data_IF_652780987323
#
_entry.id   IF_652780987323
#
_cell.length_a   1.000
_cell.length_b   1.000
_cell.length_c   1.000
_cell.angle_alpha   90.00
_cell.angle_beta   90.00
_cell.angle_gamma   90.00
#
_symmetry.space_group_name_H-M   'P 1'
#
loop_
_entity.id
_entity.type
_entity.pdbx_description
1 polymer ?
#
# COMPACT_ATOMS: atom_id res chain seq x y z
N UNK A 1 10.46 3.29 -5.39
CA UNK A 1 10.47 2.19 -5.29
C UNK A 1 9.81 0.73 -4.10
N UNK A 2 9.10 0.01 -4.75
CA UNK A 2 8.70 -0.77 -3.61
C UNK A 2 9.44 -1.70 -3.64
N UNK A 3 10.16 -1.94 -2.63
CA UNK A 3 11.27 -2.91 -2.02
C UNK A 3 11.42 -4.28 -1.28
N UNK A 4 10.04 -3.97 -0.22
CA UNK A 4 9.70 -5.38 0.11
C UNK A 4 7.82 -5.61 0.64
N UNK A 5 7.88 -6.81 0.48
CA UNK A 5 6.35 -6.49 0.51
C UNK A 5 5.82 -7.27 2.44
N UNK A 6 4.86 -7.05 3.21
CA UNK A 6 4.87 -7.87 4.27
C UNK A 6 3.86 -8.97 4.23
N UNK A 7 2.78 -8.46 3.17
CA UNK A 7 1.82 -9.51 2.71
C UNK A 7 2.09 -10.18 1.48
N UNK A 8 2.97 -11.69 1.30
CA UNK A 8 3.10 -12.10 -0.25
C UNK A 8 1.60 -12.15 -1.31
N UNK A 9 0.73 -12.05 -0.74
CA UNK A 9 -0.88 -12.21 -1.52
C UNK A 9 -0.37 -10.91 -2.67
N UNK A 10 0.07 -9.83 -1.88
CA UNK A 10 0.15 -8.54 -2.23
C UNK A 10 1.42 -8.41 -3.41
N UNK A 11 2.38 -9.24 -2.94
CA UNK A 11 3.61 -9.02 -3.84
C UNK A 11 3.47 -10.01 -5.23
N UNK A 12 2.62 -11.13 -5.24
CA UNK A 12 2.04 -11.59 -5.85
C UNK A 12 1.15 -11.04 -6.98
N UNK A 13 0.36 -10.13 -6.45
CA UNK A 13 -0.12 -9.39 -7.56
C UNK A 13 0.44 -8.02 -8.18
N UNK A 14 1.45 -7.55 -7.50
CA UNK A 14 2.24 -6.34 -7.92
C UNK A 14 2.71 -7.32 -9.18
N UNK A 15 3.50 -8.29 -9.33
CA UNK A 15 4.68 -9.25 -9.70
C UNK A 15 3.90 -9.61 -11.37
N UNK A 16 2.61 -10.16 -10.76
CA UNK A 16 2.08 -11.07 -11.79
C UNK A 16 0.48 -10.63 -12.36
N UNK A 17 0.12 -10.03 -11.50
CA UNK A 17 -1.12 -8.83 -12.12
C UNK A 17 -2.29 -10.03 -11.36
N UNK A 18 -2.31 -11.27 -11.12
CA UNK A 18 -3.03 -11.94 -9.83
C UNK A 18 -2.98 -12.23 -8.75
N UNK A 19 -3.76 -12.78 -8.04
CA UNK A 19 -3.42 -13.46 -6.49
C UNK A 19 -4.90 -13.53 -6.05
N UNK A 20 -4.89 -15.08 -5.44
CA UNK A 20 -5.97 -15.43 -5.20
C UNK A 20 -7.06 -15.11 -4.24
N UNK A 21 -5.64 -14.96 -3.02
CA UNK A 21 -5.92 -14.43 -2.15
C UNK A 21 -6.61 -13.03 -2.15
N UNK A 22 -6.65 -12.39 -2.75
CA UNK A 22 -6.84 -10.87 -3.04
C UNK A 22 -8.50 -10.63 -3.71
N UNK A 23 -9.32 -10.15 -3.12
CA UNK A 23 -10.65 -10.28 -3.71
C UNK A 23 -10.61 -9.52 -5.27
N UNK A 24 -10.99 -10.33 -6.19
CA UNK A 24 -11.33 -9.49 -7.38
C UNK A 24 -11.75 -8.17 -7.99
N UNK A 25 -12.21 -7.75 -6.70
CA UNK A 25 -13.08 -6.21 -7.05
C UNK A 25 -12.18 -5.42 -6.17
N UNK A 26 -11.40 -5.69 -5.96
CA UNK A 26 -10.04 -4.65 -4.88
C UNK A 26 -8.86 -4.28 -5.84
N UNK A 27 -8.74 -5.55 -6.51
CA UNK A 27 -7.14 -5.47 -7.07
C UNK A 27 -6.74 -4.55 -7.89
N UNK A 28 -8.26 -3.77 -8.89
CA UNK A 28 -7.70 -3.06 -9.81
C UNK A 28 -7.34 -1.56 -8.79
N UNK A 29 -7.85 -1.32 -7.71
CA UNK A 29 -7.47 0.10 -7.24
C UNK A 29 -6.29 -0.73 -6.80
N UNK A 30 -5.87 -1.40 -6.15
CA UNK A 30 -5.07 -2.13 -5.40
C UNK A 30 -3.34 -1.90 -6.28
N UNK A 31 -3.81 -2.34 -7.70
CA UNK A 31 -2.44 -2.09 -8.50
C UNK A 31 -2.15 -0.86 -8.98
N UNK A 32 -3.46 0.62 -8.80
CA UNK A 32 -3.01 1.66 -9.10
C UNK A 32 -2.43 2.39 -8.03
N UNK A 33 -2.61 1.73 -6.77
CA UNK A 33 -2.45 2.69 -5.65
C UNK A 33 -0.55 2.24 -5.35
N UNK A 34 -0.42 0.68 -5.61
CA UNK A 34 1.05 0.20 -5.70
C UNK A 34 1.96 0.63 -6.51
N UNK A 35 1.61 1.05 -8.12
CA UNK A 35 2.24 1.66 -9.02
C UNK A 35 2.32 3.46 -8.32
N UNK A 36 1.06 3.41 -7.77
CA UNK A 36 2.03 4.98 -7.46
C UNK A 36 2.72 5.23 -6.10
N UNK A 37 2.41 4.30 -5.58
CA UNK A 37 3.67 4.21 -4.24
C UNK A 37 4.80 3.23 -5.35
N UNK A 38 5.10 2.74 -6.18
CA UNK A 38 6.34 2.44 -6.07
C UNK A 38 6.94 3.54 -7.09
N UNK A 39 6.26 4.77 -7.84
CA UNK A 39 6.72 5.76 -8.31
C UNK A 39 6.97 6.86 -7.38
N UNK A 40 6.55 6.86 -6.25
CA UNK A 40 6.75 8.22 -5.03
C UNK A 40 8.14 8.25 -4.83
N UNK A 41 8.35 9.28 -4.68
CA UNK A 41 9.70 9.83 -4.06
C UNK A 41 9.78 10.09 -2.55
N UNK A 42 8.63 10.59 -1.90
CA UNK A 42 8.39 10.53 -0.64
C UNK A 42 6.88 10.20 -0.01
N UNK A 43 6.47 9.79 1.26
CA UNK A 43 5.50 9.33 1.68
C UNK A 43 4.06 10.65 1.26
N UNK A 44 4.39 11.56 0.91
CA UNK A 44 3.47 12.72 0.90
C UNK A 44 2.79 12.32 -0.91
N UNK A 45 3.43 11.59 -1.21
CA UNK A 45 2.92 11.97 -3.03
C UNK A 45 1.69 10.72 -3.10
N UNK A 46 1.31 10.08 -1.81
CA UNK A 46 0.83 9.21 -1.67
C UNK A 46 -0.63 10.22 -1.49
N UNK A 47 -0.81 11.28 -0.64
CA UNK A 47 -1.14 12.19 -0.10
C UNK A 47 -2.27 12.58 -1.81
N UNK A 48 -3.14 11.99 -2.33
CA UNK A 48 -4.34 12.36 -3.22
C UNK A 48 -5.56 12.26 -3.12
N UNK A 49 -6.58 12.46 -3.71
CA UNK A 49 -8.20 12.62 -4.07
C UNK A 49 -8.37 11.15 -3.51
N UNK A 50 -8.70 10.65 -2.44
CA UNK A 50 -9.83 9.10 -2.51
C UNK A 50 -9.22 8.68 -1.70
N UNK A 51 -7.62 8.62 -1.59
CA UNK A 51 -6.20 7.78 -0.50
C UNK A 51 -6.80 8.05 1.05
N UNK A 52 -7.20 9.41 1.25
CA UNK A 52 -7.21 9.34 3.18
C UNK A 52 -5.83 9.03 3.71
N UNK A 53 -4.74 9.63 2.96
CA UNK A 53 -3.41 9.87 3.56
C UNK A 53 -3.22 9.93 4.88
N UNK A 54 -2.57 9.25 5.64
CA UNK A 54 -2.08 9.50 7.29
C UNK A 54 -1.05 8.69 7.47
N UNK A 55 -0.45 9.20 8.81
CA UNK A 55 0.73 8.25 9.51
C UNK A 55 -0.03 7.51 10.09
N UNK A 56 0.42 6.40 10.55
CA UNK A 56 0.07 5.63 11.92
C UNK A 56 0.53 6.01 13.56
N UNK A 57 -0.02 5.97 14.24
CA UNK A 57 0.95 6.44 15.09
C UNK A 57 1.50 5.19 16.05
N UNK A 58 2.48 5.57 16.97
CA UNK A 58 2.61 4.35 17.41
C UNK A 58 3.78 3.14 16.75
N UNK A 59 4.11 3.74 15.76
CA UNK A 59 5.21 2.46 14.96
C UNK A 59 6.46 3.09 14.43
N UNK A 60 7.21 2.04 14.54
CA UNK A 60 8.97 2.72 14.61
C UNK A 60 9.16 1.56 13.90
N UNK A 61 9.87 1.64 12.61
CA UNK A 61 9.32 3.11 11.67
C UNK A 61 8.35 3.34 11.47
N UNK A 62 7.84 4.91 11.16
CA UNK A 62 6.43 5.46 11.15
C UNK A 62 5.99 4.50 10.05
N UNK A 63 4.73 3.85 10.11
CA UNK A 63 3.90 3.08 8.96
C UNK A 63 2.75 4.56 8.34
N UNK A 64 2.26 4.47 7.38
CA UNK A 64 1.64 5.02 6.72
C UNK A 64 0.38 4.18 6.10
N UNK A 65 -0.93 5.15 5.77
CA UNK A 65 -1.67 3.95 5.69
C UNK A 65 -2.45 4.83 4.43
N UNK A 66 -3.07 4.14 3.24
CA UNK A 66 -3.94 5.02 2.18
C UNK A 66 -5.07 3.83 1.87
N UNK A 67 -6.33 4.43 1.93
CA UNK A 67 -7.56 3.57 2.02
C UNK A 67 -7.58 3.10 0.62
N UNK A 68 -8.29 1.57 0.24
CA UNK A 68 -8.29 1.18 -0.78
C UNK A 68 -9.73 1.46 -1.25
N UNK A 69 -10.53 0.60 0.12
CA UNK A 69 -12.18 0.62 -0.31
C UNK A 69 -13.30 -0.32 0.73
N UNK A 70 -14.04 -0.03 1.31
CA UNK A 70 -14.72 -0.24 2.78
C UNK A 70 -13.74 -0.45 3.67
N UNK A 71 -13.49 -1.39 4.58
CA UNK A 71 -12.52 -1.53 5.56
C UNK A 71 -11.28 -1.59 5.32
N UNK A 72 -10.33 -1.82 3.73
CA UNK A 72 -9.39 -2.35 3.42
C UNK A 72 -8.70 -0.93 3.08
N UNK A 73 -7.03 -1.22 3.65
CA UNK A 73 -6.18 0.17 3.51
C UNK A 73 -4.79 -0.93 3.18
N UNK A 74 -3.83 0.10 1.85
CA UNK A 74 -2.52 -0.36 2.01
C UNK A 74 -1.24 0.48 3.28
N UNK A 75 -0.56 -0.23 3.89
CA UNK A 75 -0.07 0.39 4.95
C UNK A 75 1.16 0.25 4.64
N UNK A 76 2.77 0.94 4.71
CA UNK A 76 4.01 0.55 4.34
C UNK A 76 4.78 1.64 5.45
N UNK A 77 5.87 1.34 5.32
CA UNK A 77 6.87 2.31 5.88
C UNK A 77 7.49 2.66 4.61
N UNK A 78 8.57 4.09 5.06
CA UNK A 78 9.04 4.37 3.86
C UNK A 78 9.99 5.29 4.08
N UNK A 79 11.26 4.70 3.61
CA UNK A 79 12.71 5.32 4.08
C UNK A 79 13.39 5.31 2.28
N UNK A 80 14.14 6.44 2.37
CA UNK A 80 15.29 6.53 1.43
C UNK A 80 14.67 6.39 -0.51
N UNK A 81 13.17 7.26 0.12
CA UNK A 81 12.95 6.91 -1.56
C UNK A 81 12.24 5.88 -1.76
N UNK A 82 11.94 5.04 -1.01
CA UNK A 82 11.43 3.68 -0.92
C UNK A 82 10.40 3.38 -0.48
N UNK A 83 9.08 2.33 -0.95
CA UNK A 83 8.55 1.88 0.18
C UNK A 83 8.62 0.33 0.93
N UNK A 84 8.33 0.25 1.79
CA UNK A 84 9.16 -1.44 2.52
C UNK A 84 8.01 -1.97 3.47
N UNK A 85 8.05 -3.15 3.33
CA UNK A 85 6.52 -4.13 4.30
C UNK A 85 5.40 -3.46 3.71
N UNK A 86 5.02 -3.43 2.44
CA UNK A 86 3.70 -3.11 2.55
C UNK A 86 2.65 -4.12 2.64
N UNK A 87 1.53 -3.75 3.28
CA UNK A 87 0.81 -4.60 3.67
C UNK A 87 -0.67 -4.34 3.32
N UNK A 88 -1.55 -5.39 3.43
CA UNK A 88 -3.21 -5.01 3.12
C UNK A 88 -3.89 -5.13 4.33
N UNK A 89 -4.40 -4.22 4.80
CA UNK A 89 -4.77 -4.72 6.22
C UNK A 89 -6.65 -3.93 6.29
N UNK A 90 -6.84 -4.49 6.92
CA UNK A 90 -8.75 -4.22 7.47
C UNK A 90 -8.77 -2.85 8.24
N UNK A 91 -9.55 -2.02 8.58
CA UNK A 91 -9.65 -1.07 9.81
C UNK A 91 -10.71 -1.77 10.74
N UNK A 92 -10.44 -1.37 11.75
CA UNK A 92 -11.65 -1.85 13.05
C UNK A 92 -12.21 -0.59 13.20
#
# INVERSE_FOLDING_TARGET
MIKTFKLKALAELWSEGQARRIDQRLRGRILRLLDRLDQAARPQDMDFAGTQFHALRGFKPTRYTVHVNGPWCITFEFADGHAYEVDLEQYH
#
